data_IF_899111593038
#
_entry.id   IF_899111593038
#
_cell.length_a   1.000
_cell.length_b   1.000
_cell.length_c   1.000
_cell.angle_alpha   90.00
_cell.angle_beta   90.00
_cell.angle_gamma   90.00
#
_symmetry.space_group_name_H-M   'P 1'
#
loop_
_entity.id
_entity.type
_entity.pdbx_description
1 polymer ?
#
# COMPACT_ATOMS: atom_id res chain seq x y z
N UNK A 1 -0.70 -8.24 -4.08
CA UNK A 1 0.46 -8.47 -4.20
C UNK A 1 1.32 -7.45 -4.23
N UNK A 2 0.81 -5.85 -3.92
CA UNK A 2 1.79 -4.98 -3.26
C UNK A 2 1.92 -5.81 -1.55
N UNK A 3 0.58 -5.71 -0.88
CA UNK A 3 1.05 -6.49 0.09
C UNK A 3 1.57 -7.36 0.47
N UNK A 4 1.53 -8.34 0.12
CA UNK A 4 2.35 -9.66 0.08
C UNK A 4 3.72 -9.17 -0.50
N UNK A 5 4.30 -8.64 -1.05
CA UNK A 5 5.80 -8.14 -0.80
C UNK A 5 5.88 -7.05 0.17
N UNK A 6 5.22 -6.43 0.61
CA UNK A 6 5.84 -6.12 2.00
C UNK A 6 5.56 -6.93 3.01
N UNK A 7 4.60 -7.95 2.97
CA UNK A 7 4.82 -8.99 4.12
C UNK A 7 5.87 -10.09 4.02
N UNK A 8 6.23 -10.12 2.60
CA UNK A 8 7.92 -10.94 2.19
C UNK A 8 8.61 -9.65 2.54
N UNK A 9 8.56 -8.69 2.68
CA UNK A 9 10.13 -7.77 2.53
C UNK A 9 10.81 -8.00 1.22
N UNK A 10 10.32 -7.83 0.16
CA UNK A 10 10.57 -8.21 -0.95
C UNK A 10 10.16 -6.93 -1.87
N UNK A 11 11.78 -6.19 -1.54
CA UNK A 11 11.58 -5.03 -2.27
C UNK A 11 11.66 -4.86 -3.65
N UNK A 12 12.10 -5.73 -4.34
CA UNK A 12 12.02 -5.77 -5.73
C UNK A 12 10.67 -6.46 -6.67
N UNK A 13 10.18 -7.09 -6.08
CA UNK A 13 8.61 -7.29 -6.04
C UNK A 13 7.48 -6.34 -5.90
N UNK A 14 7.96 -5.59 -4.69
CA UNK A 14 7.52 -4.47 -4.07
C UNK A 14 7.80 -3.22 -5.32
N UNK A 15 8.75 -2.52 -5.57
CA UNK A 15 8.84 -1.70 -6.92
C UNK A 15 8.37 -1.83 -8.25
N UNK A 16 8.05 -3.61 -8.27
CA UNK A 16 7.39 -4.00 -10.10
C UNK A 16 5.86 -3.53 -9.42
N UNK A 17 5.25 -3.61 -8.39
CA UNK A 17 3.90 -2.92 -8.87
C UNK A 17 3.40 -1.71 -8.60
N UNK A 18 4.22 -0.99 -8.45
CA UNK A 18 4.03 0.91 -8.30
C UNK A 18 4.57 1.50 -9.65
N UNK A 19 3.96 2.28 -10.18
CA UNK A 19 4.75 3.17 -10.94
C UNK A 19 6.26 3.94 -10.85
N UNK A 20 7.06 4.37 -11.47
CA UNK A 20 8.12 5.07 -11.55
C UNK A 20 8.33 6.36 -11.26
N UNK A 21 7.36 7.02 -11.23
CA UNK A 21 6.74 8.05 -10.40
C UNK A 21 5.32 7.86 -10.01
N UNK A 22 5.07 8.48 -8.46
CA UNK A 22 3.43 7.81 -8.10
C UNK A 22 2.92 9.87 -7.64
N UNK A 23 1.60 9.56 -8.43
CA UNK A 23 1.10 10.70 -8.45
C UNK A 23 0.97 11.17 -6.73
N UNK A 24 0.98 9.96 -6.05
CA UNK A 24 0.69 10.28 -4.38
C UNK A 24 1.15 9.21 -3.49
N UNK A 25 1.65 9.07 -2.40
CA UNK A 25 1.79 7.99 -1.61
C UNK A 25 1.79 8.46 -0.21
N UNK A 26 1.11 8.07 0.63
CA UNK A 26 0.86 8.42 1.73
C UNK A 26 1.17 9.70 2.32
N UNK A 27 0.23 10.37 1.20
CA UNK A 27 0.35 12.22 1.36
C UNK A 27 1.81 12.83 0.49
N UNK A 28 2.78 12.19 0.16
CA UNK A 28 4.04 12.55 -0.32
C UNK A 28 3.52 12.66 -2.23
N UNK A 29 3.88 13.94 -2.73
CA UNK A 29 3.13 13.78 -3.96
C UNK A 29 4.54 13.85 -4.56
N UNK A 30 4.53 12.89 -6.11
CA UNK A 30 5.63 12.36 -6.86
C UNK A 30 6.43 11.71 -6.02
N UNK A 31 6.00 10.90 -5.63
CA UNK A 31 6.73 9.98 -4.76
C UNK A 31 7.50 8.69 -6.06
N UNK A 32 8.53 8.45 -5.58
CA UNK A 32 9.54 7.27 -6.24
C UNK A 32 9.28 6.15 -5.66
N UNK A 33 10.23 5.33 -6.39
CA UNK A 33 10.24 3.72 -6.15
C UNK A 33 11.31 3.48 -4.67
N UNK A 34 11.48 4.66 -4.83
CA UNK A 34 12.88 4.77 -3.70
C UNK A 34 11.99 5.00 -2.18
N UNK A 35 10.77 5.72 -2.25
CA UNK A 35 9.81 6.05 -1.42
C UNK A 35 9.32 5.27 -0.93
N UNK A 36 8.80 4.11 -2.03
CA UNK A 36 8.32 3.33 -1.55
C UNK A 36 8.93 2.25 -0.59
N UNK A 37 10.47 1.64 -0.63
CA UNK A 37 11.18 1.19 -0.34
C UNK A 37 11.78 1.64 1.13
N UNK A 38 11.67 3.10 1.35
CA UNK A 38 12.02 3.65 1.95
C UNK A 38 10.34 3.62 3.18
N UNK A 39 9.46 3.58 3.02
CA UNK A 39 7.93 3.59 3.87
C UNK A 39 8.57 1.87 4.24
N UNK A 40 8.50 0.72 3.11
CA UNK A 40 8.66 -0.61 4.11
C UNK A 40 9.66 -0.52 4.79
N UNK A 41 10.73 -0.04 4.80
CA UNK A 41 11.95 0.05 5.31
C UNK A 41 11.49 0.70 7.38
N UNK A 42 10.54 1.27 7.02
CA UNK A 42 10.30 2.08 8.03
C UNK A 42 9.33 1.20 9.14
N UNK A 43 8.50 0.52 8.32
CA UNK A 43 7.20 -0.17 9.42
C UNK A 43 7.95 -1.21 9.23
N UNK A 44 9.13 -1.75 9.54
CA UNK A 44 9.90 -2.84 9.60
C UNK A 44 10.70 -2.40 10.62
N UNK A 45 10.29 -2.15 12.28
CA UNK A 45 11.13 -1.39 12.93
C UNK A 45 11.53 -3.20 13.65
N UNK A 46 13.00 -2.28 14.41
CA UNK A 46 13.66 -3.77 15.27
C UNK A 46 12.42 -5.06 16.23
N UNK A 47 11.80 -4.09 16.70
CA UNK A 47 10.75 -4.69 17.49
C UNK A 47 10.41 -6.01 16.95
N UNK A 48 9.67 -5.68 15.24
CA UNK A 48 8.66 -6.22 14.61
C UNK A 48 9.10 -7.59 14.07
N UNK A 49 8.91 -8.73 14.46
CA UNK A 49 9.30 -10.07 13.94
C UNK A 49 9.00 -11.01 12.52
N UNK A 50 7.22 -10.10 12.68
CA UNK A 50 6.66 -10.00 11.29
C UNK A 50 5.66 -9.84 11.04
N UNK A 51 4.74 -9.33 10.35
CA UNK A 51 3.70 -8.10 9.45
C UNK A 51 3.32 -9.64 8.62
N UNK A 52 1.99 -9.10 8.76
CA UNK A 52 0.95 -9.74 7.54
C UNK A 52 -0.11 -8.41 7.01
N UNK A 53 -0.15 -7.74 6.01
CA UNK A 53 -1.30 -7.69 5.49
C UNK A 53 -2.22 -8.08 4.49
N UNK A 54 -3.69 -7.85 4.94
CA UNK A 54 -4.96 -8.37 3.83
C UNK A 54 -6.01 -7.55 3.52
N UNK A 55 -6.47 -7.78 2.74
CA UNK A 55 -7.60 -6.96 2.42
C UNK A 55 -9.23 -7.74 2.91
N UNK A 56 -9.52 -7.17 4.19
CA UNK A 56 -10.71 -7.53 4.91
C UNK A 56 -11.82 -7.82 4.51
N UNK A 57 -11.93 -6.05 3.77
CA UNK A 57 -13.38 -6.30 3.49
C UNK A 57 -13.75 -4.90 2.27
N UNK A 58 -14.68 -5.60 1.51
CA UNK A 58 -15.21 -4.56 0.43
C UNK A 58 -14.74 -3.36 -0.06
N UNK A 59 -14.87 -3.35 -1.42
CA UNK A 59 -13.87 -2.54 -2.53
C UNK A 59 -14.90 -2.14 -3.17
N UNK A 60 -14.53 -0.71 -3.65
CA UNK A 60 -15.43 -0.25 -4.95
C UNK A 60 -13.98 -0.19 -6.00
N UNK A 61 -14.57 -0.14 -7.13
CA UNK A 61 -13.74 0.33 -8.63
C UNK A 61 -14.49 0.69 -9.18
N UNK A 62 -13.57 2.13 -9.42
CA UNK A 62 -14.30 2.80 -10.58
C UNK A 62 -13.00 2.93 -11.55
N UNK A 63 -13.51 3.20 -13.24
CA UNK A 63 -12.56 3.66 -14.19
C UNK A 63 -12.72 4.61 -14.83
N UNK A 64 -11.63 5.79 -14.99
CA UNK A 64 -11.79 6.34 -15.53
C UNK A 64 -11.17 6.60 -16.84
N UNK A 65 -11.18 7.11 -18.55
CA UNK A 65 -10.78 7.11 -19.69
C UNK A 65 -9.76 8.24 -18.91
N UNK A 66 -8.55 8.10 -19.58
CA UNK A 66 -6.98 8.79 -19.35
C UNK A 66 -6.76 9.24 -21.03
N UNK A 67 -6.91 8.33 -21.95
CA UNK A 67 -6.55 8.39 -23.37
C UNK A 67 -7.18 7.74 -24.29
N UNK A 68 -6.62 7.36 -25.02
CA UNK A 68 -7.50 6.46 -26.53
C UNK A 68 -7.42 5.07 -25.92
N UNK A 69 -8.74 4.54 -25.54
CA UNK A 69 -8.49 2.97 -24.76
C UNK A 69 -8.00 3.08 -23.68
N UNK A 70 -7.39 3.63 -22.85
CA UNK A 70 -6.50 3.70 -21.84
C UNK A 70 -6.97 4.27 -20.52
N UNK A 71 -7.52 3.34 -19.63
CA UNK A 71 -8.34 3.56 -18.28
C UNK A 71 -7.15 3.44 -16.97
N UNK A 72 -7.55 4.62 -16.30
CA UNK A 72 -6.86 4.50 -15.15
C UNK A 72 -8.53 3.58 -13.81
N UNK A 73 -7.95 3.19 -12.57
CA UNK A 73 -8.71 2.22 -11.67
C UNK A 73 -8.60 3.19 -10.52
N UNK A 74 -9.68 3.75 -10.03
CA UNK A 74 -9.49 3.82 -8.45
C UNK A 74 -10.05 3.14 -7.75
N UNK A 75 -9.46 2.29 -6.61
CA UNK A 75 -9.91 1.42 -5.86
C UNK A 75 -9.65 1.61 -4.30
N UNK A 76 -10.66 1.73 -3.30
CA UNK A 76 -10.88 1.74 -2.08
C UNK A 76 -11.40 0.67 -1.81
N UNK A 77 -10.97 0.13 -0.34
CA UNK A 77 -10.97 -1.06 0.32
C UNK A 77 -10.67 -0.75 1.57
N UNK A 78 -10.50 -1.46 2.74
CA UNK A 78 -10.20 -1.87 4.04
C UNK A 78 -9.41 -3.13 4.07
N UNK A 79 -8.11 -2.76 4.80
CA UNK A 79 -6.96 -3.64 5.08
C UNK A 79 -7.07 -3.96 6.13
N UNK A 80 -6.39 -4.83 6.75
CA UNK A 80 -5.83 -5.53 8.03
C UNK A 80 -4.45 -5.63 8.28
N UNK A 81 -3.72 -5.05 9.34
CA UNK A 81 -2.17 -5.32 9.52
C UNK A 81 -2.31 -5.91 10.46
N UNK A 82 -2.04 -7.44 10.58
CA UNK A 82 -1.03 -7.97 11.93
C UNK A 82 0.32 -7.75 11.98
N UNK A 83 0.91 -7.76 13.58
CA UNK A 83 2.18 -7.35 13.33
C UNK A 83 1.73 -8.60 14.71
N UNK A 84 3.50 -9.20 14.49
CA UNK A 84 4.11 -9.93 15.79
C UNK A 84 5.19 -9.04 16.09
N UNK A 85 5.25 -8.42 17.12
CA UNK A 85 6.40 -7.79 18.00
C UNK A 85 6.67 -8.29 19.12
N UNK A 86 7.71 -7.80 19.46
CA UNK A 86 8.14 -8.24 20.57
C UNK A 86 7.90 -7.09 21.94
N UNK A 87 7.77 -5.92 21.45
CA UNK A 87 7.25 -4.51 22.57
C UNK A 87 5.73 -5.27 22.71
N UNK A 88 5.53 -5.59 24.11
CA UNK A 88 3.79 -5.85 24.25
C UNK A 88 2.98 -4.39 24.70
N UNK A 89 3.71 -3.49 24.89
CA UNK A 89 2.73 -2.38 24.89
C UNK A 89 2.18 -1.36 23.89
N UNK A 90 3.69 -1.87 22.32
CA UNK A 90 2.62 -1.46 20.98
C UNK A 90 1.87 -2.55 20.39
N UNK A 91 0.92 -1.18 19.52
CA UNK A 91 -0.25 -2.43 18.85
C UNK A 91 -0.04 -3.05 17.66
N UNK A 92 -0.71 -4.34 17.92
CA UNK A 92 -0.47 -5.67 16.96
C UNK A 92 -1.72 -5.85 15.95
N UNK A 93 -2.38 -4.76 15.94
CA UNK A 93 -3.14 -4.72 14.94
C UNK A 93 -3.57 -3.77 14.66
N UNK A 94 -4.27 -3.26 13.17
CA UNK A 94 -4.85 -2.25 12.77
C UNK A 94 -5.44 -2.05 11.68
N UNK A 95 -6.40 -1.04 11.53
CA UNK A 95 -7.40 -1.72 10.27
C UNK A 95 -7.59 -0.02 9.76
N UNK A 96 -6.89 -0.07 8.32
CA UNK A 96 -6.87 1.05 7.36
C UNK A 96 -8.03 0.89 6.34
N UNK A 97 -8.77 2.20 6.02
CA UNK A 97 -9.02 2.72 4.63
C UNK A 97 -7.81 2.70 4.12
N UNK A 98 -8.10 2.27 2.86
CA UNK A 98 -7.35 2.57 1.38
C UNK A 98 -7.43 3.04 0.35
N UNK A 99 -7.19 4.15 -0.51
CA UNK A 99 -7.32 4.54 -1.54
C UNK A 99 -5.86 4.42 -2.54
N UNK A 100 -6.54 3.90 -3.90
CA UNK A 100 -5.07 3.42 -4.22
C UNK A 100 -5.55 4.04 -5.81
N UNK A 101 -4.88 4.27 -6.96
CA UNK A 101 -5.22 4.42 -8.48
C UNK A 101 -3.88 3.79 -8.80
N UNK A 102 -4.67 2.68 -9.81
CA UNK A 102 -4.15 1.55 -10.47
C UNK A 102 -3.82 2.46 -12.59
N UNK A 103 -2.54 2.69 -12.93
CA UNK A 103 -2.40 2.88 -14.20
C UNK A 103 -2.57 1.76 -15.23
N UNK A 104 -2.96 2.17 -16.20
CA UNK A 104 -3.26 1.45 -17.47
C UNK A 104 -2.28 0.55 -17.79
N UNK A 105 -0.97 0.67 -17.03
CA UNK A 105 -0.08 0.01 -17.60
C UNK A 105 -0.18 -1.22 -16.47
N UNK A 106 -1.04 -1.16 -15.18
CA UNK A 106 -1.22 -1.90 -14.44
C UNK A 106 -0.34 -1.93 -12.76
N UNK A 107 0.08 -0.44 -12.72
CA UNK A 107 0.72 -0.48 -11.95
C UNK A 107 0.03 0.58 -11.23
N UNK A 108 0.75 0.27 -9.76
CA UNK A 108 0.23 1.54 -8.26
C UNK A 108 0.89 2.94 -8.96
N UNK A 109 -0.16 3.85 -8.93
CA UNK A 109 0.13 4.86 -9.77
C UNK A 109 -0.01 6.30 -8.02
N UNK A 110 -1.02 5.72 -6.99
CA UNK A 110 -1.47 6.45 -6.06
C UNK A 110 -1.68 5.81 -5.20
N UNK A 111 -1.23 5.58 -3.58
CA UNK A 111 -1.50 4.78 -2.51
C UNK A 111 -1.74 5.44 -1.65
N UNK A 112 -2.76 5.93 -1.07
CA UNK A 112 -2.91 6.63 0.33
C UNK A 112 -4.00 5.38 1.59
N UNK A 113 -3.60 5.85 2.78
CA UNK A 113 -3.95 4.89 3.42
C UNK A 113 -4.36 5.59 5.05
N UNK A 114 -5.97 5.52 5.73
CA UNK A 114 -5.93 6.13 7.13
C UNK A 114 -6.61 5.65 7.93
N UNK A 115 -5.46 5.10 9.21
CA UNK A 115 -6.38 4.58 9.70
C UNK A 115 -7.61 4.67 10.87
N UNK A 116 -7.95 3.62 10.68
CA UNK A 116 -9.52 3.94 11.44
C UNK A 116 -8.94 4.01 12.69
N UNK A 117 -9.99 4.83 13.61
CA UNK A 117 -10.06 5.10 15.25
C UNK A 117 -11.17 4.38 15.72
N UNK A 118 -11.15 3.30 16.45
CA UNK A 118 -12.16 2.66 16.81
C UNK A 118 -12.73 3.46 18.24
#
# INVERSE_FOLDING_TARGET
QFFQSINERDEDELTATVSSIMSSFLGKQSATKSDVISFMRKIYKEDINSMNWRVSSGYKISKKEIGDGEYEYNVQFTAEQNIDRSDADKEKFATYKISAKVSPENKISAFNMTKVVR
#
